data_IF_256760383000
#
_entry.id   IF_256760383000
#
_cell.length_a   1.000
_cell.length_b   1.000
_cell.length_c   1.000
_cell.angle_alpha   90.00
_cell.angle_beta   90.00
_cell.angle_gamma   90.00
#
_symmetry.space_group_name_H-M   'P 1'
#
loop_
_entity.id
_entity.type
_entity.pdbx_description
1 polymer ?
#
# COMPACT_ATOMS: atom_id res chain seq x y z
N UNK A 1 -5.45 7.61 -25.36
CA UNK A 1 -5.23 6.77 -25.46
C UNK A 1 -4.27 5.56 -24.18
N UNK A 2 -3.42 6.61 -23.80
CA UNK A 2 -2.34 6.13 -22.47
C UNK A 2 -2.68 6.69 -20.81
N UNK A 3 -3.63 7.78 -21.06
CA UNK A 3 -4.34 8.02 -19.49
C UNK A 3 -5.38 7.07 -18.64
N UNK A 4 -6.08 6.57 -19.90
CA UNK A 4 -7.10 5.10 -19.24
C UNK A 4 -6.51 4.14 -19.08
N UNK A 5 -5.21 3.90 -19.43
CA UNK A 5 -4.09 2.76 -18.87
C UNK A 5 -3.86 3.24 -17.24
N UNK A 6 -2.71 4.44 -16.70
CA UNK A 6 -2.35 4.83 -15.80
C UNK A 6 -3.71 4.76 -14.82
N UNK A 7 -4.64 5.20 -15.03
CA UNK A 7 -6.00 5.73 -14.27
C UNK A 7 -5.96 4.01 -13.27
N UNK A 8 -6.23 2.98 -14.60
CA UNK A 8 -6.29 1.90 -14.05
C UNK A 8 -5.48 1.38 -12.72
N UNK A 9 -4.41 1.18 -13.02
CA UNK A 9 -3.14 1.12 -12.36
C UNK A 9 -2.98 1.54 -11.30
N UNK A 10 -3.53 3.38 -11.31
CA UNK A 10 -3.92 3.88 -9.90
C UNK A 10 -5.19 3.31 -8.95
N UNK A 11 -5.94 3.07 -9.81
CA UNK A 11 -6.71 2.53 -8.90
C UNK A 11 -6.69 0.90 -7.96
N UNK A 12 -5.82 0.06 -9.56
CA UNK A 12 -5.28 -1.01 -8.59
C UNK A 12 -4.55 -1.02 -7.49
N UNK A 13 -3.72 -0.37 -7.59
CA UNK A 13 -2.54 -0.28 -6.46
C UNK A 13 -2.98 0.73 -5.13
N UNK A 14 -3.94 1.30 -5.29
CA UNK A 14 -4.84 2.09 -4.42
C UNK A 14 -5.56 0.89 -3.54
N UNK A 15 -6.42 -0.17 -4.14
CA UNK A 15 -7.49 -1.06 -3.46
C UNK A 15 -6.66 -2.02 -3.10
N UNK A 16 -5.45 -2.82 -3.63
CA UNK A 16 -4.30 -3.10 -3.25
C UNK A 16 -3.84 -2.70 -1.85
N UNK A 17 -3.07 -1.60 -1.59
CA UNK A 17 -2.83 -1.01 -0.42
C UNK A 17 -4.24 -1.20 0.77
N UNK A 18 -5.25 -0.84 0.18
CA UNK A 18 -6.65 -0.71 1.29
C UNK A 18 -6.76 -2.15 1.91
N UNK A 19 -6.57 -3.29 0.82
CA UNK A 19 -6.55 -4.47 1.40
C UNK A 19 -5.42 -4.77 2.16
N UNK A 20 -4.26 -4.86 2.22
CA UNK A 20 -3.31 -5.01 2.72
C UNK A 20 -2.75 -3.80 4.29
N UNK A 21 -3.43 -2.69 4.10
CA UNK A 21 -4.03 -2.31 5.09
C UNK A 21 -4.32 -2.43 6.26
N UNK A 22 -5.21 -3.59 5.88
CA UNK A 22 -6.63 -3.87 7.23
C UNK A 22 -5.79 -5.07 8.65
N UNK A 23 -4.68 -5.46 7.97
CA UNK A 23 -3.75 -5.89 9.27
C UNK A 23 -2.10 -5.32 9.88
N UNK A 24 -2.27 -3.63 9.13
CA UNK A 24 -1.66 -2.72 9.65
C UNK A 24 -0.99 -2.57 11.07
N UNK A 25 -0.35 -2.78 11.74
CA UNK A 25 0.15 -2.88 13.23
C UNK A 25 -0.40 -1.74 14.22
N UNK A 26 -0.81 -0.67 13.12
CA UNK A 26 -1.61 0.89 14.15
C UNK A 26 -3.54 0.35 13.54
N UNK A 27 -3.83 -0.39 12.99
CA UNK A 27 -5.21 -0.63 12.93
C UNK A 27 -5.69 0.16 11.13
N UNK A 28 -6.35 -0.56 10.94
CA UNK A 28 -7.06 0.04 9.57
C UNK A 28 -7.60 1.47 9.95
N UNK A 29 -8.11 2.17 10.58
CA UNK A 29 -9.19 3.42 10.66
C UNK A 29 -7.60 4.13 10.95
N UNK A 30 -5.91 3.61 11.25
CA UNK A 30 -4.96 4.40 11.12
C UNK A 30 -4.60 4.86 9.25
N UNK A 31 -4.46 3.40 9.30
CA UNK A 31 -4.09 3.65 7.82
C UNK A 31 -4.59 4.05 6.76
N UNK A 32 -5.95 3.68 6.41
CA UNK A 32 -7.12 4.45 5.44
C UNK A 32 -7.05 5.54 5.79
N UNK A 33 -7.27 6.62 6.06
CA UNK A 33 -7.19 7.93 6.08
C UNK A 33 -6.10 8.68 5.41
N UNK A 34 -4.74 8.01 5.82
CA UNK A 34 -3.09 8.36 5.69
C UNK A 34 -3.30 8.09 4.01
N UNK A 35 -3.63 7.01 3.95
CA UNK A 35 -3.22 6.48 2.26
C UNK A 35 -4.41 7.52 1.22
N UNK A 36 -5.19 7.15 1.62
CA UNK A 36 -6.10 8.13 1.15
C UNK A 36 -5.89 9.55 1.19
N UNK A 37 -5.70 10.26 2.23
CA UNK A 37 -4.89 11.74 1.85
C UNK A 37 -3.34 11.39 1.23
N UNK A 38 -2.70 10.90 0.90
CA UNK A 38 -1.61 10.68 0.46
C UNK A 38 -1.81 10.63 -1.19
N UNK A 39 -2.82 9.94 -1.86
CA UNK A 39 -3.44 10.09 -3.13
C UNK A 39 -4.05 10.87 -3.57
N UNK A 40 -5.20 11.40 -2.40
CA UNK A 40 -6.10 12.95 -2.75
C UNK A 40 -4.41 14.11 -2.49
N UNK A 41 -3.46 14.15 -2.10
CA UNK A 41 -2.80 15.37 -2.54
C UNK A 41 -1.70 15.14 -3.85
N UNK A 42 -2.03 14.04 -4.50
CA UNK A 42 -1.93 13.99 -5.85
C UNK A 42 -2.64 13.92 -6.86
N UNK A 43 -3.80 13.90 -7.14
CA UNK A 43 -5.18 13.60 -7.47
C UNK A 43 -5.00 15.03 -8.58
N UNK A 44 -4.42 15.81 -8.64
CA UNK A 44 -4.21 16.60 -9.83
C UNK A 44 -3.31 16.70 -10.67
N UNK A 45 -2.05 15.40 -10.41
CA UNK A 45 -1.06 15.31 -11.64
C UNK A 45 -2.20 15.29 -12.50
N UNK A 46 -0.93 15.77 -14.12
CA UNK A 46 -1.58 15.57 -15.58
C UNK A 46 -0.62 15.24 -16.23
N UNK A 47 0.91 15.27 -16.15
CA UNK A 47 1.76 14.65 -16.54
C UNK A 47 2.01 13.04 -16.22
N UNK A 48 1.95 12.34 -17.17
CA UNK A 48 2.57 10.92 -17.39
C UNK A 48 3.50 10.54 -16.41
N UNK A 49 4.85 11.15 -16.95
CA UNK A 49 5.64 10.46 -15.97
C UNK A 49 5.72 10.38 -14.25
N UNK A 50 5.26 11.83 -14.02
CA UNK A 50 5.18 12.26 -12.84
C UNK A 50 3.75 11.20 -12.05
N UNK A 51 2.78 10.46 -13.04
CA UNK A 51 1.87 9.46 -12.54
C UNK A 51 2.06 7.95 -12.19
N UNK A 52 3.12 7.77 -13.14
CA UNK A 52 4.14 6.28 -13.21
C UNK A 52 5.25 6.28 -12.05
N UNK A 53 5.89 7.64 -11.66
CA UNK A 53 6.31 7.44 -11.12
C UNK A 53 6.02 7.79 -9.10
N UNK A 54 4.89 8.12 -9.04
CA UNK A 54 3.92 7.93 -8.22
C UNK A 54 3.26 6.44 -8.10
N UNK A 55 3.03 6.16 -9.08
CA UNK A 55 2.60 4.56 -9.39
C UNK A 55 3.61 3.37 -8.48
N UNK A 56 4.89 3.78 -9.47
CA UNK A 56 6.27 3.15 -8.73
C UNK A 56 6.22 3.22 -7.01
N UNK A 57 6.26 4.66 -6.62
CA UNK A 57 6.44 5.04 -5.47
C UNK A 57 5.06 4.03 -4.40
N UNK A 58 3.79 3.88 -5.09
CA UNK A 58 2.68 3.11 -4.05
C UNK A 58 3.37 1.69 -4.53
N UNK A 59 3.57 0.93 -5.27
CA UNK A 59 4.17 -0.59 -5.39
C UNK A 59 5.31 -0.98 -4.29
N UNK A 60 6.36 0.41 -4.45
CA UNK A 60 7.38 0.63 -3.41
C UNK A 60 6.60 0.39 -1.77
N UNK A 61 5.92 0.98 -1.24
CA UNK A 61 5.29 1.00 0.22
C UNK A 61 4.81 0.08 0.02
N UNK A 62 4.13 -1.06 -0.85
CA UNK A 62 2.88 -2.02 -0.91
C UNK A 62 4.07 -2.68 -0.43
N UNK A 63 5.20 -3.35 -0.73
CA UNK A 63 5.85 -4.47 -0.25
C UNK A 63 6.70 -4.14 1.11
N UNK A 64 6.64 -2.70 1.33
CA UNK A 64 6.75 -2.64 2.79
C UNK A 64 5.86 -2.76 3.41
N UNK A 65 4.35 -2.79 3.33
CA UNK A 65 3.42 -3.30 3.94
C UNK A 65 3.44 -4.46 3.91
N UNK A 66 3.27 -5.50 3.09
CA UNK A 66 3.94 -7.04 2.99
C UNK A 66 5.18 -7.48 3.73
N UNK A 67 6.39 -6.88 3.66
CA UNK A 67 7.07 -7.32 4.38
C UNK A 67 6.90 -7.20 6.51
N UNK A 68 6.35 -6.25 6.81
CA UNK A 68 5.60 -5.67 8.30
C UNK A 68 4.50 -7.17 8.34
N UNK A 69 3.71 -7.62 7.56
CA UNK A 69 2.63 -8.44 7.47
C UNK A 69 3.74 -9.44 7.74
N UNK A 70 4.29 -10.25 7.18
CA UNK A 70 5.06 -11.43 7.00
C UNK A 70 6.00 -11.35 8.28
N UNK A 71 6.72 -9.98 8.67
CA UNK A 71 7.63 -10.40 9.72
C UNK A 71 6.61 -10.04 11.09
N UNK A 72 5.53 -9.93 11.60
CA UNK A 72 4.35 -10.48 11.91
C UNK A 72 3.61 -11.44 12.14
N UNK A 73 3.80 -11.81 11.13
CA UNK A 73 3.46 -13.51 11.26
C UNK A 73 4.74 -14.30 12.01
N UNK A 74 5.78 -13.97 11.34
CA UNK A 74 6.97 -15.08 11.66
C UNK A 74 7.60 -14.82 13.15
N UNK A 75 6.95 -13.74 13.85
CA UNK A 75 7.30 -13.62 15.37
C UNK A 75 6.14 -14.54 15.82
N UNK A 76 4.80 -14.04 15.10
CA UNK A 76 4.21 -14.79 16.18
C UNK A 76 4.23 -16.82 16.05
N UNK A 77 4.79 -16.84 15.13
CA UNK A 77 5.09 -18.00 14.53
C UNK A 77 6.45 -18.65 15.64
N UNK A 78 7.23 -17.71 15.97
CA UNK A 78 8.46 -18.19 16.18
C UNK A 78 8.19 -18.59 18.08
N UNK A 79 6.85 -17.18 18.14
CA UNK A 79 7.03 -17.81 20.34
C UNK A 79 6.26 -18.84 20.09
N UNK A 80 5.30 -19.46 19.22
CA UNK A 80 4.95 -20.80 19.52
C UNK A 80 5.55 -21.69 19.21
N UNK A 81 6.36 -22.01 18.73
CA UNK A 81 7.55 -23.16 19.05
C UNK A 81 8.54 -22.45 20.00
N UNK A 82 8.94 -21.58 20.19
CA UNK A 82 9.86 -21.36 21.63
C UNK A 82 8.96 -21.78 23.28
N UNK A 83 7.27 -21.64 22.92
CA UNK A 83 7.00 -22.08 24.19
C UNK A 83 6.74 -23.78 24.34
N UNK A 84 6.75 -24.19 23.66
CA UNK A 84 6.46 -25.92 23.36
C UNK A 84 8.00 -26.39 23.42
#
# INVERSE_FOLDING_TARGET
>A
MASSSLRHQVIRVYRELLYLGREYPLGYDYFRPRLHKAFMAKSGLEDEEQIRKGIEQAEYVKKEVEAMYYLKKYRALSRAYSNS
#
